data_IF_838844463716
#
_entry.id   IF_838844463716
#
_cell.length_a   1.000
_cell.length_b   1.000
_cell.length_c   1.000
_cell.angle_alpha   90.00
_cell.angle_beta   90.00
_cell.angle_gamma   90.00
#
_symmetry.space_group_name_H-M   'P 1'
#
loop_
_entity.id
_entity.type
_entity.pdbx_description
1 polymer ?
#
# COMPACT_ATOMS: atom_id res chain seq x y z
N UNK A 1 13.82 11.64 -1.44
CA UNK A 1 13.44 10.29 -1.82
C UNK A 1 12.00 10.38 -0.85
N UNK A 2 11.97 10.66 0.51
CA UNK A 2 10.84 10.09 1.28
C UNK A 2 9.72 11.48 0.60
N UNK A 3 9.87 12.34 1.08
CA UNK A 3 8.81 13.35 0.56
C UNK A 3 8.65 13.17 -1.02
N UNK A 4 9.01 12.73 -2.52
CA UNK A 4 8.66 12.56 -3.32
C UNK A 4 7.74 11.04 -3.50
N UNK A 5 8.25 10.36 -2.67
CA UNK A 5 7.47 8.64 -2.36
C UNK A 5 5.90 9.33 -2.11
N UNK A 6 5.90 9.99 -1.18
CA UNK A 6 4.75 10.55 -0.34
C UNK A 6 3.91 11.59 -1.41
N UNK A 7 4.61 12.32 -2.25
CA UNK A 7 4.06 12.85 -3.57
C UNK A 7 3.24 11.96 -4.39
N UNK A 8 4.15 10.66 -4.99
CA UNK A 8 4.09 10.13 -5.46
C UNK A 8 2.65 8.69 -4.71
N UNK A 9 3.09 8.56 -4.23
CA UNK A 9 1.82 7.41 -3.02
C UNK A 9 0.36 7.82 -3.35
N UNK A 10 0.58 8.90 -2.11
CA UNK A 10 -0.54 9.72 -1.78
C UNK A 10 -1.91 10.27 -2.80
N UNK A 11 -1.57 10.64 -4.09
CA UNK A 11 -2.67 11.18 -5.23
C UNK A 11 -3.08 9.47 -5.78
N UNK A 12 -2.40 8.51 -6.26
CA UNK A 12 -2.39 7.27 -6.70
C UNK A 12 -3.49 6.82 -5.55
N UNK A 13 -2.71 6.17 -4.60
CA UNK A 13 -3.91 5.55 -3.19
C UNK A 13 -4.62 6.39 -3.09
N UNK A 14 -4.79 7.52 -2.62
CA UNK A 14 -6.27 8.22 -2.53
C UNK A 14 -7.39 7.99 -3.85
N UNK A 15 -6.43 8.05 -5.22
CA UNK A 15 -7.80 8.51 -6.52
C UNK A 15 -8.67 6.25 -6.20
N UNK A 16 -7.16 5.56 -5.75
CA UNK A 16 -7.71 4.18 -5.85
C UNK A 16 -8.96 3.77 -4.47
N UNK A 17 -8.49 4.59 -3.73
CA UNK A 17 -9.42 4.42 -2.40
C UNK A 17 -10.60 4.52 -2.42
N UNK A 18 -11.16 6.31 -3.14
CA UNK A 18 -12.42 6.32 -3.75
C UNK A 18 -13.05 5.57 -4.84
N UNK A 19 -11.98 5.25 -5.65
CA UNK A 19 -12.84 4.85 -6.89
C UNK A 19 -12.87 3.40 -6.67
N UNK A 20 -12.02 2.41 -6.44
CA UNK A 20 -12.32 1.09 -6.47
C UNK A 20 -11.97 0.49 -4.66
N UNK A 21 -11.69 1.02 -3.87
CA UNK A 21 -11.34 0.04 -2.43
C UNK A 21 -12.90 0.58 -1.96
N UNK A 22 -13.22 1.45 -1.71
CA UNK A 22 -14.25 2.02 -1.10
C UNK A 22 -15.75 1.23 -1.85
N UNK A 23 -15.81 1.32 -2.99
CA UNK A 23 -17.22 0.60 -3.48
C UNK A 23 -16.75 -0.97 -3.82
N UNK A 24 -15.96 -1.71 -4.00
CA UNK A 24 -15.30 -2.73 -3.38
C UNK A 24 -15.53 -3.19 -1.82
N UNK A 25 -15.05 -2.77 -1.24
CA UNK A 25 -15.18 -2.93 0.55
C UNK A 25 -16.54 -3.03 0.89
N UNK A 26 -17.04 -1.84 0.61
CA UNK A 26 -18.69 -1.46 1.05
C UNK A 26 -19.51 -2.70 0.59
N UNK A 27 -19.68 -3.36 -0.84
CA UNK A 27 -19.92 -4.58 -1.06
C UNK A 27 -19.49 -5.74 -0.71
N UNK A 28 -17.92 -5.85 -0.39
CA UNK A 28 -17.99 -7.11 0.04
C UNK A 28 -17.64 -7.73 1.49
N UNK A 29 -17.53 -6.21 2.34
CA UNK A 29 -17.01 -6.24 3.93
C UNK A 29 -17.51 -5.45 4.59
N UNK A 30 -18.56 -4.53 4.06
CA UNK A 30 -19.61 -3.53 4.48
C UNK A 30 -19.61 -3.65 6.37
N UNK A 31 -19.99 -4.75 6.43
CA UNK A 31 -20.27 -5.11 8.02
C UNK A 31 -18.73 -4.97 9.02
N UNK A 32 -17.96 -5.24 8.26
CA UNK A 32 -16.98 -4.81 8.97
C UNK A 32 -16.46 -3.31 9.16
N UNK A 33 -17.04 -2.84 8.00
CA UNK A 33 -16.33 -0.91 8.22
C UNK A 33 -16.53 -0.46 8.96
N UNK A 34 -16.23 0.47 9.50
CA UNK A 34 -16.65 1.45 10.47
C UNK A 34 -17.84 2.34 10.08
N UNK A 35 -18.88 2.18 10.81
CA UNK A 35 -20.30 2.52 10.52
C UNK A 35 -20.15 4.39 10.63
N UNK A 36 -19.21 4.87 11.11
CA UNK A 36 -19.19 6.34 11.20
C UNK A 36 -17.66 6.59 11.29
N UNK A 37 -17.26 7.77 10.68
CA UNK A 37 -16.16 8.73 10.67
C UNK A 37 -14.89 7.82 10.13
N UNK A 38 -14.24 8.72 9.11
CA UNK A 38 -12.67 8.34 8.89
C UNK A 38 -11.40 8.07 9.79
N UNK A 39 -10.98 6.70 9.92
CA UNK A 39 -10.36 6.73 11.46
C UNK A 39 -8.88 7.58 11.03
N UNK A 40 -8.93 8.80 10.58
CA UNK A 40 -7.61 9.73 10.57
C UNK A 40 -5.94 9.60 11.01
N UNK A 41 -6.23 9.37 12.63
CA UNK A 41 -5.04 9.07 13.23
C UNK A 41 -4.20 7.36 12.99
N UNK A 42 -4.95 6.66 12.59
CA UNK A 42 -4.60 5.57 12.02
C UNK A 42 -4.05 5.73 10.62
N UNK A 43 -4.82 6.25 9.92
CA UNK A 43 -4.47 6.40 8.35
C UNK A 43 -3.26 7.51 8.21
N UNK A 44 -2.99 8.79 9.17
CA UNK A 44 -1.53 9.14 8.56
C UNK A 44 -0.60 8.36 9.71
N UNK A 45 -0.56 7.50 10.54
CA UNK A 45 0.51 6.88 11.41
C UNK A 45 0.48 5.96 10.42
N UNK A 46 -0.24 5.27 9.50
CA UNK A 46 -0.12 4.10 8.18
C UNK A 46 0.66 5.10 7.45
N UNK A 47 0.60 5.68 6.67
CA UNK A 47 1.21 6.72 5.52
C UNK A 47 2.93 7.24 6.01
N UNK A 48 2.63 7.31 7.57
CA UNK A 48 4.27 7.88 8.01
C UNK A 48 5.28 6.37 7.92
N UNK A 49 4.65 5.73 8.68
CA UNK A 49 5.31 3.94 8.60
C UNK A 49 5.95 3.90 7.91
N UNK A 50 4.89 3.43 6.89
CA UNK A 50 4.72 2.84 5.69
C UNK A 50 5.64 3.33 4.47
N UNK A 51 5.77 4.63 4.33
CA UNK A 51 6.56 5.36 3.99
C UNK A 51 8.28 5.52 4.35
N UNK A 52 8.25 5.38 5.29
CA UNK A 52 9.68 5.15 6.08
C UNK A 52 10.06 3.77 5.86
N UNK A 53 9.34 2.70 5.57
CA UNK A 53 9.64 1.38 5.25
C UNK A 53 10.09 1.16 3.85
N UNK A 54 9.28 1.97 2.85
CA UNK A 54 9.41 2.13 1.62
C UNK A 54 11.05 2.86 1.28
N UNK A 55 11.67 3.80 1.97
CA UNK A 55 12.93 4.42 2.29
C UNK A 55 13.57 3.23 2.91
N UNK A 56 13.15 2.87 3.98
CA UNK A 56 14.90 2.42 4.25
C UNK A 56 14.76 0.52 3.87
N UNK A 57 13.99 0.13 3.46
CA UNK A 57 14.21 -1.11 2.90
C UNK A 57 14.22 -1.47 1.58
N UNK A 58 12.99 -0.53 0.58
CA UNK A 58 13.43 -0.70 -0.72
C UNK A 58 14.54 0.48 -1.56
N UNK A 59 14.69 1.87 -1.11
CA UNK A 59 15.38 2.77 -1.80
C UNK A 59 16.58 3.09 -1.00
N UNK A 60 16.79 3.38 0.01
CA UNK A 60 18.39 3.33 0.54
C UNK A 60 19.19 2.24 0.01
N UNK A 61 18.94 0.81 -0.02
CA UNK A 61 19.97 -0.35 -0.13
C UNK A 61 19.95 -0.50 -1.58
N UNK A 62 19.11 0.02 -2.58
CA UNK A 62 19.23 0.05 -3.71
C UNK A 62 20.17 0.80 -4.62
N UNK A 63 21.04 0.64 -5.61
CA UNK A 63 22.09 0.85 -6.55
C UNK A 63 21.49 1.67 -7.88
N UNK A 64 20.12 1.03 -8.35
CA UNK A 64 19.32 1.65 -9.25
C UNK A 64 17.97 1.89 -8.49
N UNK A 65 17.07 2.32 -9.83
CA UNK A 65 15.72 2.16 -9.65
C UNK A 65 15.00 1.37 -9.69
N UNK A 66 15.40 0.44 -11.11
CA UNK A 66 14.91 -1.14 -10.98
C UNK A 66 15.17 -1.22 -9.35
N UNK A 67 16.39 -1.81 -8.75
CA UNK A 67 16.60 -2.51 -7.84
C UNK A 67 15.72 -2.07 -7.06
N UNK A 68 15.35 -0.28 -6.64
CA UNK A 68 14.40 -0.15 -5.41
C UNK A 68 13.07 -0.65 -5.91
N UNK A 69 12.43 -0.67 -7.37
CA UNK A 69 11.33 -1.31 -7.34
C UNK A 69 10.70 -2.38 -7.19
N UNK A 70 11.92 -3.68 -7.89
CA UNK A 70 11.92 -4.48 -6.93
C UNK A 70 11.88 -4.89 -5.84
N UNK A 71 12.62 -4.32 -4.70
CA UNK A 71 12.42 -4.66 -2.96
C UNK A 71 10.81 -4.00 -2.50
N UNK A 72 10.59 -2.45 -3.46
CA UNK A 72 9.00 -2.35 -3.20
C UNK A 72 8.28 -3.43 -3.52
N UNK A 73 8.37 -4.02 -4.55
CA UNK A 73 7.58 -5.01 -4.80
C UNK A 73 7.02 -5.97 -3.96
N UNK A 74 8.40 -6.41 -3.62
CA UNK A 74 8.17 -7.47 -2.21
C UNK A 74 8.05 -6.93 -1.03
N UNK A 75 8.19 -5.61 -0.84
CA UNK A 75 7.82 -5.00 0.55
C UNK A 75 6.18 -5.13 0.26
N UNK A 76 5.48 -4.23 -0.67
CA UNK A 76 3.95 -4.10 -0.55
C UNK A 76 3.42 -5.75 -0.88
N UNK A 77 3.92 -6.70 -1.27
CA UNK A 77 3.41 -7.89 -1.52
C UNK A 77 3.47 -8.51 0.19
N UNK A 78 4.30 -8.06 0.71
CA UNK A 78 4.67 -8.87 2.07
C UNK A 78 2.88 -7.73 3.10
N UNK A 79 3.40 -6.69 2.95
CA UNK A 79 2.59 -5.59 3.53
C UNK A 79 1.37 -5.77 3.90
N UNK A 80 0.84 -5.81 2.20
CA UNK A 80 -0.60 -6.12 1.72
C UNK A 80 -1.39 -7.83 2.32
N UNK A 81 -0.17 -8.95 1.85
CA UNK A 81 -0.05 -10.23 2.19
C UNK A 81 -0.43 -10.57 3.72
N UNK A 82 0.51 -9.59 4.73
CA UNK A 82 0.17 -9.66 5.96
C UNK A 82 -1.12 -9.30 6.35
N UNK A 83 -2.07 -8.35 5.97
CA UNK A 83 -3.09 -8.00 6.26
C UNK A 83 -3.77 -8.96 5.65
N UNK A 84 -4.14 -8.73 4.41
CA UNK A 84 -5.26 -9.55 3.88
C UNK A 84 -5.51 -11.11 4.45
N UNK A 85 -3.96 -11.65 4.34
CA UNK A 85 -4.06 -13.40 4.11
C UNK A 85 -4.33 -13.57 5.70
N UNK A 86 -3.79 -12.85 7.07
CA UNK A 86 -4.15 -12.97 8.18
C UNK A 86 -5.98 -12.66 8.26
N UNK A 87 -6.49 -11.65 8.09
CA UNK A 87 -7.78 -11.62 7.60
C UNK A 87 -8.81 -12.61 7.03
N UNK A 88 -8.08 -13.33 6.30
CA UNK A 88 -8.81 -14.27 5.39
C UNK A 88 -8.25 -15.67 6.24
N UNK A 89 -7.44 -15.87 7.58
CA UNK A 89 -7.20 -16.75 7.85
C UNK A 89 -7.97 -16.87 9.51
N UNK A 90 -8.82 -15.62 9.90
CA UNK A 90 -9.11 -15.00 11.21
C UNK A 90 -10.31 -15.15 10.95
N UNK A 91 -10.82 -14.66 10.14
CA UNK A 91 -12.33 -13.88 9.88
C UNK A 91 -12.96 -14.94 9.25
N UNK A 92 -14.58 -15.41 9.09
CA UNK A 92 -15.09 -16.08 8.76
C UNK A 92 -15.68 -16.13 7.12
N UNK A 93 -15.69 -14.65 6.81
CA UNK A 93 -16.81 -14.37 5.61
C UNK A 93 -15.58 -13.59 4.81
N UNK A 94 -14.20 -13.61 4.95
CA UNK A 94 -13.32 -12.68 4.04
C UNK A 94 -13.43 -13.15 2.54
N UNK A 95 -13.60 -12.35 1.80
CA UNK A 95 -13.80 -12.31 0.50
C UNK A 95 -12.35 -12.44 -0.30
N UNK A 96 -11.73 -13.78 -0.66
CA UNK A 96 -10.74 -13.91 -1.37
C UNK A 96 -10.46 -13.11 -2.78
N UNK A 97 -11.00 -12.64 -3.34
CA UNK A 97 -11.23 -11.77 -4.21
C UNK A 97 -10.22 -10.06 -3.76
N UNK A 98 -10.79 -9.55 -2.84
CA UNK A 98 -10.37 -8.36 -1.83
C UNK A 98 -8.68 -9.20 -1.64
N UNK A 99 -8.83 -9.85 -1.24
CA UNK A 99 -7.03 -10.17 -1.02
C UNK A 99 -6.58 -10.46 -2.01
N UNK A 100 -6.80 -11.19 -3.49
CA UNK A 100 -6.19 -10.78 -4.55
C UNK A 100 -5.89 -9.96 -5.13
N UNK A 101 -6.71 -8.66 -5.33
CA UNK A 101 -6.69 -7.49 -5.42
C UNK A 101 -5.73 -6.18 -5.16
N UNK A 102 -5.74 -6.77 -3.44
CA UNK A 102 -4.94 -6.00 -2.50
C UNK A 102 -3.66 -6.26 -2.28
N UNK A 103 -3.33 -7.57 -2.57
CA UNK A 103 -1.96 -8.14 -3.00
C UNK A 103 -0.95 -7.23 -4.35
N UNK A 104 -2.27 -7.29 -5.48
CA UNK A 104 -1.87 -7.33 -6.42
C UNK A 104 -1.21 -5.67 -6.58
N UNK A 105 -2.28 -5.02 -5.93
CA UNK A 105 -2.35 -3.06 -6.21
C UNK A 105 -1.37 -2.94 -5.20
N UNK A 106 -0.95 -3.52 -3.96
CA UNK A 106 -0.26 -3.24 -3.00
C UNK A 106 1.67 -3.56 -3.73
N UNK A 107 1.62 -4.43 -3.96
CA UNK A 107 3.12 -4.79 -5.04
C UNK A 107 3.03 -3.73 -6.15
N UNK A 108 2.16 -3.43 -6.71
CA UNK A 108 2.42 -2.52 -8.26
C UNK A 108 2.81 -1.16 -7.62
N UNK A 109 2.13 -0.83 -6.90
CA UNK A 109 2.04 0.66 -6.05
C UNK A 109 3.00 0.79 -5.47
N UNK A 110 3.85 -0.07 -4.56
CA UNK A 110 4.89 -0.02 -3.73
C UNK A 110 6.27 -0.01 -4.51
N UNK A 111 6.28 -0.91 -5.52
CA UNK A 111 7.07 -0.89 -6.65
C UNK A 111 6.96 0.50 -7.43
N UNK A 112 6.09 1.21 -7.96
CA UNK A 112 6.27 2.36 -8.26
C UNK A 112 6.54 3.68 -7.66
N UNK A 113 6.06 3.35 -5.87
CA UNK A 113 6.68 4.63 -5.46
C UNK A 113 7.99 4.57 -5.47
N UNK A 114 8.82 3.18 -4.41
CA UNK A 114 9.91 2.73 -4.49
C UNK A 114 10.72 3.60 -5.43
N UNK A 115 10.51 2.72 -7.20
CA UNK A 115 11.12 3.06 -8.26
C UNK A 115 11.51 4.42 -8.76
N UNK A 116 10.26 4.89 -8.37
CA UNK A 116 10.06 7.09 -8.88
C UNK A 116 10.85 7.22 -7.99
N UNK A 117 10.18 7.05 -6.75
CA UNK A 117 10.77 7.98 -5.64
C UNK A 117 12.25 8.30 -5.36
N UNK A 118 13.38 6.84 -5.49
CA UNK A 118 14.13 6.38 -5.45
C UNK A 118 15.15 7.26 -7.43
N UNK A 119 14.70 7.46 -8.29
CA UNK A 119 15.11 7.52 -9.79
C UNK A 119 15.25 9.30 -9.84
N UNK A 120 13.72 9.86 -8.97
CA UNK A 120 13.70 11.34 -9.05
C UNK A 120 14.43 11.53 -7.83
N UNK A 121 14.84 11.04 -6.80
CA UNK A 121 15.58 11.77 -5.51
C UNK A 121 17.17 11.41 -5.56
N UNK A 122 17.68 10.52 -6.59
CA UNK A 122 19.10 10.04 -6.56
C UNK A 122 19.64 11.08 -7.79
N UNK A 123 19.23 12.25 -8.27
CA UNK A 123 19.17 12.76 -9.55
C UNK A 123 19.68 14.43 -8.65
#
# INVERSE_FOLDING_TARGET
MYLISAAVMLPIDAAWLKLSAEPLYRARIGHLMRAEGFGLAPAVTFYFLYLAGVLVLAQLPAATWQGAAWRGAVLGLVAYGTYDLTNQATLRDWPVMVTVIDLAWGTVLTATVAGLGHWLGDR
#
